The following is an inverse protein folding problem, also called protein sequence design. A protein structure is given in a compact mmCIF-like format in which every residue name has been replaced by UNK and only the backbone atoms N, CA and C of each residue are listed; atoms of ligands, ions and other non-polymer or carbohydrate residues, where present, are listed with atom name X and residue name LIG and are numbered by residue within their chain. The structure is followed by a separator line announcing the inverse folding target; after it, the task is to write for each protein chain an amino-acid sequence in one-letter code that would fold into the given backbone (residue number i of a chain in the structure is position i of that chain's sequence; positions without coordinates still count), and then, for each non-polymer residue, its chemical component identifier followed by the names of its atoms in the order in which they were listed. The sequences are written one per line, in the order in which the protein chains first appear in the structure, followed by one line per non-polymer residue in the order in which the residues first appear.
data_IF_604251398335
#
_entry.id   IF_604251398335
#
_cell.length_a   1.000
_cell.length_b   1.000
_cell.length_c   1.000
_cell.angle_alpha   90.00
_cell.angle_beta   90.00
_cell.angle_gamma   90.00
#
_symmetry.space_group_name_H-M   'P 1'
#
loop_
_entity.id
_entity.type
_entity.pdbx_description
1 polymer ?
#
# COMPACT_ATOMS: atom_id res chain seq x y z
N UNK A 1 3.75 47.86 -19.09
CA UNK A 1 3.27 47.37 -20.50
C UNK A 1 3.87 46.05 -20.75
N UNK A 2 3.70 44.98 -20.36
CA UNK A 2 2.55 44.01 -20.95
C UNK A 2 2.15 43.98 -22.18
N UNK A 3 2.88 43.49 -23.10
CA UNK A 3 2.18 42.20 -24.16
C UNK A 3 3.78 41.68 -24.47
N UNK A 4 3.37 40.07 -24.80
CA UNK A 4 2.31 39.19 -25.30
C UNK A 4 2.41 38.20 -24.03
N UNK A 5 1.41 37.96 -23.48
CA UNK A 5 0.74 36.54 -23.17
C UNK A 5 -0.31 35.75 -23.65
N UNK A 6 0.00 35.37 -25.21
CA UNK A 6 -1.76 34.65 -25.50
C UNK A 6 -0.71 33.74 -27.10
N UNK A 7 -0.85 32.43 -26.38
CA UNK A 7 -0.93 31.24 -27.49
C UNK A 7 0.51 30.83 -27.84
N UNK A 8 0.65 29.33 -27.42
CA UNK A 8 1.00 28.28 -27.73
C UNK A 8 0.45 26.95 -26.71
N UNK A 9 -0.54 26.24 -27.53
CA UNK A 9 -1.17 24.99 -26.55
C UNK A 9 -0.29 24.20 -26.67
N UNK A 10 0.55 23.72 -25.88
CA UNK A 10 1.27 22.24 -26.06
C UNK A 10 -0.01 21.02 -26.80
N UNK A 11 0.62 21.09 -28.49
CA UNK A 11 -0.03 20.06 -29.13
C UNK A 11 0.52 18.34 -28.65
N UNK A 12 -0.51 17.87 -27.98
CA UNK A 12 -0.26 16.99 -27.39
C UNK A 12 -0.07 15.78 -28.87
N UNK A 13 0.95 15.29 -29.11
CA UNK A 13 1.44 14.39 -29.94
C UNK A 13 0.87 13.26 -29.59
N UNK A 14 0.05 12.59 -30.14
CA UNK A 14 -0.77 11.50 -29.68
C UNK A 14 0.14 10.40 -30.64
N UNK A 15 0.77 9.31 -29.13
CA UNK A 15 1.68 8.13 -29.42
C UNK A 15 0.73 6.90 -29.22
N UNK A 16 -0.27 7.40 -28.61
CA UNK A 16 -1.35 6.09 -27.41
C UNK A 16 -1.97 5.83 -28.38
N UNK A 17 -2.53 5.71 -29.77
CA UNK A 17 -3.65 5.62 -30.76
C UNK A 17 -3.32 4.48 -31.65
N UNK A 18 -1.45 4.46 -31.67
CA UNK A 18 -0.94 3.12 -32.07
C UNK A 18 -1.17 1.83 -31.47
N UNK A 19 -0.80 1.69 -30.39
CA UNK A 19 -0.81 0.88 -29.31
C UNK A 19 -2.33 0.13 -29.83
N UNK A 20 -3.46 1.14 -29.33
CA UNK A 20 -4.85 0.33 -29.53
C UNK A 20 -5.29 -0.41 -30.69
N UNK A 21 -5.00 0.57 -32.11
CA UNK A 21 -4.91 -0.35 -32.91
C UNK A 21 -4.85 -1.43 -33.02
N UNK A 22 -3.23 -1.77 -32.99
CA UNK A 22 -2.92 -2.97 -32.74
C UNK A 22 -3.52 -4.07 -31.90
N UNK A 23 -3.89 -3.88 -30.41
CA UNK A 23 -4.73 -4.24 -29.75
C UNK A 23 -5.96 -4.82 -30.73
N UNK A 24 -6.47 -4.03 -31.13
CA UNK A 24 -7.79 -4.30 -31.98
C UNK A 24 -7.41 -5.20 -33.10
N UNK A 25 -6.57 -4.89 -33.56
CA UNK A 25 -6.16 -5.59 -34.80
C UNK A 25 -5.86 -7.43 -34.40
N UNK A 26 -5.42 -7.41 -33.87
CA UNK A 26 -5.04 -8.85 -32.63
C UNK A 26 -6.51 -9.37 -32.08
N UNK A 27 -7.33 -9.09 -31.66
CA UNK A 27 -8.36 -9.47 -31.34
C UNK A 27 -9.52 -9.58 -32.50
N UNK A 28 -9.41 -8.68 -33.53
CA UNK A 28 -10.26 -9.16 -34.93
C UNK A 28 -9.80 -10.37 -35.97
N UNK A 29 -7.69 -10.62 -35.78
CA UNK A 29 -7.24 -11.72 -36.16
C UNK A 29 -7.86 -13.16 -35.57
N UNK A 30 -7.68 -13.12 -33.50
CA UNK A 30 -7.88 -14.02 -33.46
C UNK A 30 -9.64 -14.35 -33.53
N UNK A 31 -10.58 -13.44 -33.70
CA UNK A 31 -11.86 -13.52 -33.68
C UNK A 31 -12.15 -14.27 -34.88
N UNK A 32 -11.65 -13.86 -36.24
CA UNK A 32 -11.57 -14.60 -37.23
C UNK A 32 -10.80 -16.19 -37.36
N UNK A 33 -10.01 -16.37 -36.29
CA UNK A 33 -9.38 -17.80 -36.20
C UNK A 33 -10.64 -18.48 -35.54
N UNK A 34 -11.19 -18.28 -35.01
CA UNK A 34 -12.42 -18.96 -34.14
C UNK A 34 -13.67 -19.02 -34.95
N UNK A 35 -14.12 -18.20 -35.86
CA UNK A 35 -14.59 -18.43 -37.58
C UNK A 35 -14.69 -19.62 -38.27
N UNK A 36 -13.55 -19.33 -38.54
CA UNK A 36 -12.57 -20.43 -39.47
C UNK A 36 -12.55 -21.75 -39.36
N UNK A 37 -12.85 -22.20 -37.52
CA UNK A 37 -12.65 -23.65 -37.46
C UNK A 37 -11.14 -24.11 -36.96
N UNK A 38 -10.64 -23.46 -37.36
CA UNK A 38 -8.84 -23.90 -37.22
C UNK A 38 -8.92 -24.12 -35.37
N UNK A 39 -8.40 -24.93 -34.81
CA UNK A 39 -8.10 -25.53 -33.47
C UNK A 39 -6.67 -24.91 -32.84
N UNK A 40 -6.39 -23.79 -32.56
CA UNK A 40 -5.03 -23.65 -32.46
C UNK A 40 -4.92 -24.57 -31.41
N UNK A 41 -3.78 -25.62 -31.40
CA UNK A 41 -3.30 -26.05 -30.22
C UNK A 41 -3.52 -25.52 -28.68
N UNK A 42 -4.38 -26.00 -27.91
CA UNK A 42 -4.63 -26.05 -26.44
C UNK A 42 -3.24 -25.04 -25.93
N UNK A 43 -1.96 -25.11 -25.57
CA UNK A 43 -1.08 -24.60 -25.74
C UNK A 43 -1.05 -22.65 -25.87
N UNK A 44 -1.72 -22.38 -27.33
CA UNK A 44 -1.97 -21.03 -27.48
C UNK A 44 -2.81 -20.58 -27.29
N UNK A 45 -3.59 -21.23 -26.48
CA UNK A 45 -4.90 -20.51 -25.87
C UNK A 45 -4.68 -20.40 -24.77
N UNK A 46 -3.82 -21.27 -24.17
CA UNK A 46 -3.52 -20.70 -22.33
C UNK A 46 -2.66 -19.54 -22.93
N UNK A 47 -1.43 -19.28 -23.67
CA UNK A 47 -0.44 -18.48 -23.76
C UNK A 47 -1.28 -17.15 -23.93
N UNK A 48 -2.25 -17.26 -24.82
CA UNK A 48 -3.24 -15.53 -25.02
C UNK A 48 -4.24 -15.51 -23.79
N UNK A 49 -4.14 -16.58 -22.80
CA UNK A 49 -4.89 -15.99 -21.55
C UNK A 49 -4.06 -15.62 -20.25
N UNK A 50 -2.67 -15.96 -20.35
CA UNK A 50 -2.07 -15.80 -19.60
C UNK A 50 -1.20 -14.09 -19.76
N UNK A 51 -0.85 -13.70 -20.96
CA UNK A 51 -0.61 -12.69 -21.63
C UNK A 51 -1.50 -11.52 -20.96
N UNK A 52 -2.46 -12.18 -21.53
CA UNK A 52 -4.08 -11.27 -20.82
C UNK A 52 -4.25 -10.81 -19.51
N UNK A 53 -3.92 -12.08 -18.67
CA UNK A 53 -4.35 -11.81 -17.16
C UNK A 53 -2.91 -11.11 -16.99
N UNK A 54 -1.68 -11.63 -17.28
CA UNK A 54 -0.50 -10.30 -17.05
C UNK A 54 -0.57 -9.18 -17.44
N UNK A 55 -1.16 -8.50 -18.64
CA UNK A 55 -1.36 -6.94 -18.74
C UNK A 55 -2.37 -6.69 -17.96
N UNK A 56 -3.36 -7.53 -17.39
CA UNK A 56 -4.33 -6.83 -16.62
C UNK A 56 -3.68 -6.47 -15.08
N UNK A 57 -2.55 -7.12 -14.91
CA UNK A 57 -1.98 -7.50 -13.53
C UNK A 57 -0.86 -6.08 -13.60
N UNK A 58 -0.47 -6.31 -14.55
CA UNK A 58 0.89 -4.95 -14.67
C UNK A 58 -0.13 -3.11 -14.73
N UNK A 59 -1.70 -3.86 -15.37
CA UNK A 59 -2.05 -2.47 -15.91
C UNK A 59 -3.09 -2.08 -14.85
N UNK A 60 -2.72 -2.91 -14.07
CA UNK A 60 -4.11 -3.06 -12.34
C UNK A 60 -4.62 -1.54 -11.94
N UNK A 61 -5.31 -0.80 -12.53
CA UNK A 61 -5.97 0.82 -12.08
C UNK A 61 -7.52 0.10 -11.69
N UNK A 62 -7.41 -0.49 -10.65
CA UNK A 62 -8.25 -0.91 -9.39
C UNK A 62 -8.15 0.88 -9.06
N UNK A 63 -9.26 1.55 -9.77
CA UNK A 63 -9.80 2.80 -9.03
C UNK A 63 -10.09 2.48 -8.00
N UNK A 64 -9.38 2.89 -6.92
CA UNK A 64 -10.22 3.19 -5.66
C UNK A 64 -10.80 4.66 -5.59
N UNK A 65 -11.89 4.60 -5.78
CA UNK A 65 -13.25 5.87 -5.35
C UNK A 65 -12.48 7.02 -5.04
N UNK A 66 -11.08 7.42 -4.12
CA UNK A 66 -10.80 8.01 -3.47
C UNK A 66 -9.57 8.66 -3.97
N UNK A 67 -9.31 8.17 -4.99
CA UNK A 67 -8.53 8.61 -6.05
C UNK A 67 -7.10 8.88 -5.63
N UNK A 68 -6.40 8.39 -4.78
CA UNK A 68 -4.93 8.06 -4.17
C UNK A 68 -4.44 7.05 -5.13
N UNK A 69 -4.03 7.52 -6.66
CA UNK A 69 -2.97 6.28 -7.17
C UNK A 69 -1.65 6.10 -6.36
N UNK A 70 -1.76 4.48 -6.83
CA UNK A 70 -0.60 3.95 -6.58
C UNK A 70 1.18 4.57 -6.63
N UNK A 71 1.45 4.56 -5.12
CA UNK A 71 3.18 4.45 -5.64
C UNK A 71 4.26 5.10 -5.91
N UNK A 72 3.90 6.75 -5.88
CA UNK A 72 4.60 7.34 -5.56
C UNK A 72 4.69 7.50 -4.34
N UNK A 73 5.99 7.03 -3.73
CA UNK A 73 6.25 7.20 -2.34
C UNK A 73 6.29 8.92 -1.62
N UNK A 74 5.66 9.04 -1.18
CA UNK A 74 5.30 11.17 -1.54
C UNK A 74 6.47 11.12 -0.07
N UNK A 75 6.74 12.52 0.41
CA UNK A 75 7.45 12.76 1.66
C UNK A 75 6.91 11.82 2.60
N UNK A 76 7.47 11.00 3.18
CA UNK A 76 7.46 9.94 4.40
C UNK A 76 5.95 11.03 5.32
N UNK A 77 5.38 10.23 6.04
CA UNK A 77 4.01 10.90 6.85
C UNK A 77 4.05 11.71 7.30
N UNK A 78 5.66 12.40 7.78
CA UNK A 78 6.58 13.29 8.76
C UNK A 78 6.76 14.24 8.48
N UNK A 79 7.43 14.61 6.77
CA UNK A 79 8.10 15.67 6.18
C UNK A 79 6.76 16.20 5.91
N UNK A 80 5.44 15.87 5.46
CA UNK A 80 4.23 16.57 5.19
C UNK A 80 3.63 17.75 5.81
N UNK A 81 3.87 17.65 7.50
CA UNK A 81 3.79 18.76 8.12
C UNK A 81 4.63 19.25 9.26
N UNK A 82 5.80 18.06 9.47
CA UNK A 82 6.61 19.10 10.11
C UNK A 82 7.80 19.43 9.50
N UNK A 83 7.69 21.25 10.25
CA UNK A 83 8.80 22.06 9.33
C UNK A 83 10.13 22.11 9.54
N UNK A 84 10.19 21.87 11.05
CA UNK A 84 11.31 21.58 12.07
C UNK A 84 12.16 20.39 11.12
N UNK A 85 13.24 20.44 10.76
CA UNK A 85 14.19 18.94 10.43
C UNK A 85 15.16 19.27 11.05
N UNK A 86 15.38 19.88 12.31
CA UNK A 86 16.36 19.61 13.57
C UNK A 86 16.00 18.88 14.40
N UNK A 87 14.77 18.54 14.63
CA UNK A 87 14.20 17.21 15.82
C UNK A 87 13.97 16.18 14.89
N UNK A 88 14.35 15.36 15.74
CA UNK A 88 13.76 14.16 15.38
C UNK A 88 12.10 14.00 15.62
N UNK A 89 11.92 13.13 14.30
CA UNK A 89 10.72 12.79 14.30
C UNK A 89 9.60 12.25 15.29
N UNK A 90 8.30 12.47 15.75
CA UNK A 90 7.72 11.79 16.73
C UNK A 90 7.92 10.10 16.27
N UNK A 91 8.03 9.56 15.15
CA UNK A 91 8.07 8.14 14.73
C UNK A 91 9.10 8.26 14.90
N UNK A 92 10.57 8.93 14.95
CA UNK A 92 11.89 8.16 14.92
C UNK A 92 11.98 8.32 16.86
N UNK A 93 11.20 9.03 17.44
CA UNK A 93 11.11 9.01 18.97
C UNK A 93 10.69 8.06 19.67
N UNK A 94 9.25 7.23 19.40
CA UNK A 94 8.70 6.30 19.80
C UNK A 94 9.24 4.59 19.19
N UNK A 95 10.12 4.74 18.25
CA UNK A 95 10.83 3.37 17.56
C UNK A 95 12.34 3.24 18.53
N UNK A 96 12.87 4.57 19.44
CA UNK A 96 13.86 4.36 19.80
C UNK A 96 13.54 3.98 21.57
N UNK A 97 12.45 4.34 21.93
CA UNK A 97 11.75 3.17 23.10
C UNK A 97 11.17 1.78 22.68
N UNK A 98 12.08 1.01 24.08
CA UNK A 98 11.91 -0.19 23.51
C UNK A 98 10.57 -1.23 23.88
N UNK A 99 10.68 -2.29 23.35
CA UNK A 99 9.56 -2.79 23.80
C UNK A 99 9.27 -3.36 25.34
N UNK A 100 8.11 -3.36 26.22
CA UNK A 100 7.41 -3.46 27.25
C UNK A 100 7.53 -5.13 27.68
N UNK A 101 8.59 -5.45 28.18
CA UNK A 101 7.90 -6.78 28.84
C UNK A 101 6.45 -6.93 29.53
N UNK A 102 5.78 -7.92 29.88
CA UNK A 102 4.68 -8.17 30.56
C UNK A 102 4.46 -9.82 30.81
N UNK A 103 4.49 -9.58 32.45
CA UNK A 103 4.21 -11.39 32.66
C UNK A 103 2.12 -11.49 32.54
N UNK A 104 1.96 -11.77 31.26
CA UNK A 104 0.38 -12.14 31.10
C UNK A 104 0.17 -11.65 29.64
N UNK A 105 -1.22 -12.27 29.20
CA UNK A 105 -1.79 -12.58 27.65
C UNK A 105 -1.99 -11.17 27.38
N UNK A 106 -2.64 -10.41 28.50
CA UNK A 106 -3.19 -8.82 28.43
C UNK A 106 -2.40 -7.92 28.94
N UNK A 107 -1.86 -6.73 28.08
CA UNK A 107 -1.78 -5.45 28.70
C UNK A 107 -2.75 -4.19 29.03
N UNK A 108 -2.74 -3.13 29.79
CA UNK A 108 -3.56 -2.13 30.13
C UNK A 108 -2.35 -1.46 29.94
N UNK A 109 -2.77 -0.54 28.60
CA UNK A 109 -2.23 0.57 28.14
C UNK A 109 -3.15 2.01 28.97
N UNK A 110 -2.63 2.64 29.63
CA UNK A 110 -3.16 4.33 30.44
C UNK A 110 -2.42 5.23 30.02
N UNK A 111 -1.58 5.62 29.14
CA UNK A 111 -0.82 6.04 28.62
C UNK A 111 0.25 7.29 29.52
N UNK A 112 0.67 6.95 30.72
CA UNK A 112 0.88 6.98 31.67
C UNK A 112 0.97 6.69 33.09
N UNK A 113 1.43 7.45 33.86
CA UNK A 113 1.58 7.58 35.76
C UNK A 113 0.15 7.56 36.14
N UNK A 114 -0.62 8.93 35.29
CA UNK A 114 -1.94 9.76 35.72
C UNK A 114 -2.55 8.82 34.81
N UNK A 115 -3.99 8.21 34.98
CA UNK A 115 -5.28 8.15 34.07
C UNK A 115 -5.62 8.99 33.54
N UNK A 116 -6.04 10.26 33.79
CA UNK A 116 -6.47 11.50 33.83
C UNK A 116 -5.77 12.05 32.63
N UNK A 117 -4.50 12.03 32.44
CA UNK A 117 -3.76 12.90 31.84
C UNK A 117 -3.00 11.79 30.44
N UNK A 118 -3.50 10.67 30.49
CA UNK A 118 -2.96 10.14 29.07
C UNK A 118 -4.43 9.65 28.08
N UNK A 119 -4.15 8.30 27.30
CA UNK A 119 -5.31 8.07 26.47
C UNK A 119 -6.10 6.68 27.16
N UNK A 120 -7.45 7.32 26.52
CA UNK A 120 -8.42 5.97 27.14
C UNK A 120 -7.96 4.60 26.85
N UNK A 121 -7.90 3.75 28.52
CA UNK A 121 -7.73 2.65 28.98
C UNK A 121 -7.60 1.54 27.54
N UNK A 122 -6.34 0.90 27.02
CA UNK A 122 -6.01 0.17 25.90
C UNK A 122 -5.70 -1.44 26.50
N UNK A 123 -7.00 -2.37 26.32
CA UNK A 123 -6.31 -3.80 26.47
C UNK A 123 -5.39 -4.13 25.24
N UNK A 124 -4.85 -4.68 25.32
CA UNK A 124 -3.76 -5.41 24.18
C UNK A 124 -3.62 -6.93 24.42
N UNK A 125 -3.88 -7.38 23.34
CA UNK A 125 -3.40 -9.17 23.32
C UNK A 125 -2.55 -9.06 23.04
N UNK A 126 -1.65 -10.08 23.64
CA UNK A 126 -0.17 -10.63 23.52
C UNK A 126 -0.06 -12.20 23.30
N UNK A 127 -0.68 -12.45 22.43
CA UNK A 127 -1.11 -13.89 21.78
C UNK A 127 0.46 -14.23 20.48
N UNK A 128 0.79 -13.14 19.87
CA UNK A 128 1.90 -13.07 18.95
C UNK A 128 3.35 -12.88 19.50
N UNK A 129 3.77 -13.22 18.90
CA UNK A 129 5.80 -13.30 19.23
C UNK A 129 6.19 -12.00 19.18
N UNK A 130 5.48 -11.22 17.87
CA UNK A 130 5.40 -9.76 17.89
C UNK A 130 5.14 -8.96 18.38
N UNK A 131 5.74 -7.54 18.71
CA UNK A 131 5.33 -6.80 19.71
C UNK A 131 4.08 -6.26 19.39
N UNK A 132 3.00 -5.95 19.94
CA UNK A 132 1.77 -5.56 20.06
C UNK A 132 1.81 -4.05 20.83
N UNK A 133 1.23 -3.37 19.77
CA UNK A 133 1.52 -1.70 19.64
C UNK A 133 0.58 -1.20 20.22
N UNK A 134 0.28 -0.46 21.01
CA UNK A 134 -0.96 0.45 21.85
C UNK A 134 -1.40 1.77 20.42
N UNK A 135 -2.65 1.79 20.11
CA UNK A 135 -2.55 3.06 19.04
C UNK A 135 -2.80 4.33 19.52
N UNK A 136 -2.76 4.41 20.39
CA UNK A 136 -2.83 6.06 20.84
C UNK A 136 -1.27 6.41 21.53
N UNK A 137 -0.71 5.48 22.43
CA UNK A 137 1.26 6.12 22.86
C UNK A 137 2.30 5.38 21.51
N UNK A 138 1.46 4.39 21.00
CA UNK A 138 2.46 3.89 20.10
C UNK A 138 3.73 2.58 20.96
N UNK A 139 3.14 2.96 22.08
CA UNK A 139 4.36 1.92 23.03
C UNK A 139 3.69 0.59 22.43
N UNK A 140 4.96 -0.41 22.36
CA UNK A 140 4.88 -1.78 22.32
C UNK A 140 4.97 -2.95 23.30
N UNK A 141 4.50 -3.39 23.44
CA UNK A 141 4.26 -4.65 24.44
C UNK A 141 4.71 -5.63 24.14
N UNK A 142 5.37 -6.85 24.65
CA UNK A 142 5.67 -8.47 24.46
C UNK A 142 5.14 -9.12 25.72
N UNK A 143 5.29 -10.16 25.49
CA UNK A 143 4.49 -11.32 26.67
C UNK A 143 5.78 -11.66 27.19
N UNK A 144 6.53 -11.82 28.44
CA UNK A 144 7.72 -12.48 28.80
C UNK A 144 8.02 -13.90 28.73
N UNK A 145 8.20 -14.23 27.80
CA UNK A 145 8.49 -15.62 27.88
C UNK A 145 8.82 -16.55 29.33
N UNK A 146 7.71 -17.00 29.96
CA UNK A 146 8.11 -17.93 31.37
C UNK A 146 8.43 -18.89 30.32
N UNK A 147 9.17 -19.83 31.33
CA UNK A 147 9.52 -21.04 30.81
C UNK A 147 8.37 -22.01 30.77
N UNK A 148 8.41 -22.59 29.73
CA UNK A 148 7.14 -23.83 29.76
C UNK A 148 6.02 -23.96 29.84
N UNK A 149 5.07 -22.85 29.67
CA UNK A 149 3.76 -22.37 29.68
C UNK A 149 2.25 -21.77 28.60
N UNK A 150 3.12 -21.58 27.31
CA UNK A 150 2.28 -21.54 26.23
C UNK A 150 2.49 -21.61 24.62
N UNK A 151 2.89 -23.21 24.66
CA UNK A 151 1.93 -23.47 23.20
C UNK A 151 0.38 -24.13 23.26
N UNK A 152 -0.32 -23.85 22.51
CA UNK A 152 -1.49 -23.88 22.52
C UNK A 152 -1.19 -25.13 20.99
#
# INVERSE_FOLDING_TARGET
MLSECVNSKPSMARPALKGVLQVLRQCQHARNMIVSGAAPGTQAVYDASTQHLQAICSTSAFVSVDGQRRGVQGPNHTAKWMQRKDQKSPQELISEVPPIEILGAVAACQGGKDVALGHPVEYIKLDSHEPSVCKYCGLRYIMKEVGGAYAH
#
